data_IF_727663345954
#
_entry.id   IF_727663345954
#
_cell.length_a   1.000
_cell.length_b   1.000
_cell.length_c   1.000
_cell.angle_alpha   90.00
_cell.angle_beta   90.00
_cell.angle_gamma   90.00
#
_symmetry.space_group_name_H-M   'P 1'
#
loop_
_entity.id
_entity.type
_entity.pdbx_description
1 polymer ?
#
# COMPACT_ATOMS: atom_id res chain seq x y z
N UNK A 1 3.96 -4.73 -24.00
CA UNK A 1 5.14 -3.83 -23.45
C UNK A 1 5.20 -4.51 -22.10
N UNK A 2 6.32 -5.46 -22.17
CA UNK A 2 6.25 -6.10 -20.81
C UNK A 2 7.51 -5.10 -19.67
N UNK A 3 7.18 -5.01 -18.70
CA UNK A 3 8.40 -4.67 -17.98
C UNK A 3 9.92 -4.89 -18.17
N UNK A 4 11.05 -3.89 -18.25
CA UNK A 4 11.98 -4.20 -18.53
C UNK A 4 12.56 -3.83 -17.12
N UNK A 5 12.57 -4.47 -16.37
CA UNK A 5 12.82 -4.43 -14.94
C UNK A 5 13.88 -5.40 -14.46
N UNK A 6 15.18 -4.73 -13.74
CA UNK A 6 16.45 -5.86 -13.32
C UNK A 6 16.10 -6.91 -12.41
N UNK A 7 16.16 -8.02 -12.20
CA UNK A 7 16.09 -8.84 -11.07
C UNK A 7 14.70 -8.98 -10.65
N UNK A 8 13.61 -8.94 -10.71
CA UNK A 8 12.37 -9.02 -9.28
C UNK A 8 11.81 -10.06 -9.07
N UNK A 9 12.32 -10.01 -7.95
CA UNK A 9 12.24 -11.19 -6.80
C UNK A 9 10.19 -11.64 -6.42
N UNK A 10 10.31 -12.36 -7.37
CA UNK A 10 8.23 -12.93 -7.08
C UNK A 10 8.62 -13.30 -6.08
N UNK A 11 7.81 -12.56 -4.83
CA UNK A 11 7.59 -13.41 -2.96
C UNK A 11 5.90 -13.49 -3.46
N UNK A 12 5.22 -14.47 -2.94
CA UNK A 12 3.71 -15.45 -2.96
C UNK A 12 3.52 -14.62 -1.72
N UNK A 13 2.59 -13.83 -1.45
CA UNK A 13 1.87 -13.11 -0.16
C UNK A 13 1.11 -14.31 0.52
N UNK A 14 1.45 -14.69 1.72
CA UNK A 14 0.36 -15.52 2.52
C UNK A 14 -1.06 -14.76 2.79
N UNK A 15 -1.90 -15.19 1.76
CA UNK A 15 -3.29 -15.04 1.48
C UNK A 15 -3.99 -14.08 3.03
N UNK A 16 -3.40 -15.11 3.81
CA UNK A 16 -4.22 -15.01 5.42
C UNK A 16 -3.57 -13.87 6.39
N UNK A 17 -2.57 -13.12 5.68
CA UNK A 17 -1.88 -11.84 6.14
C UNK A 17 -2.87 -10.98 5.57
N UNK A 18 -3.64 -10.82 4.75
CA UNK A 18 -4.85 -10.16 4.40
C UNK A 18 -6.27 -10.11 4.80
N UNK A 19 -6.21 -10.71 5.64
CA UNK A 19 -7.74 -11.22 6.22
C UNK A 19 -8.08 -10.76 7.66
N UNK A 20 -9.02 -10.37 7.92
CA UNK A 20 -9.66 -9.43 9.63
C UNK A 20 -9.51 -10.70 10.44
N UNK A 21 -8.74 -9.89 11.41
CA UNK A 21 -8.87 -8.42 12.01
C UNK A 21 -7.07 -8.73 11.34
N UNK A 22 -6.43 -9.33 11.22
CA UNK A 22 -4.64 -9.17 11.04
C UNK A 22 -4.52 -8.29 9.53
N UNK A 23 -5.43 -8.27 9.10
CA UNK A 23 -5.23 -7.41 8.07
C UNK A 23 -6.38 -7.28 7.10
N UNK A 24 -6.20 -6.61 5.88
CA UNK A 24 -7.87 -6.57 4.68
C UNK A 24 -7.12 -6.53 3.38
N UNK A 25 -7.88 -6.72 2.61
CA UNK A 25 -8.03 -6.63 1.12
C UNK A 25 -8.88 -5.90 0.80
N UNK A 26 -9.10 -4.59 0.08
CA UNK A 26 -9.82 -4.05 -0.91
C UNK A 26 -9.70 -3.68 -1.85
N UNK A 27 -10.67 -4.21 -2.61
CA UNK A 27 -11.15 -3.58 -4.46
C UNK A 27 -11.71 -2.42 -4.70
N UNK A 28 -11.17 -1.45 -5.15
CA UNK A 28 -11.58 -0.36 -5.83
C UNK A 28 -12.32 -0.45 -6.74
N UNK A 29 -14.22 -0.32 -7.22
CA UNK A 29 -14.98 -0.29 -8.44
C UNK A 29 -15.41 1.02 -8.64
N UNK A 30 -15.73 0.90 -9.60
CA UNK A 30 -16.43 1.87 -10.67
C UNK A 30 -17.17 1.44 -11.68
N UNK A 31 -18.66 2.09 -11.53
CA UNK A 31 -19.39 1.50 -12.24
C UNK A 31 -19.60 -0.02 -12.51
N UNK A 32 -19.57 -0.86 -11.03
CA UNK A 32 -19.21 -2.26 -11.13
C UNK A 32 -18.14 -2.98 -11.20
N UNK A 33 -16.91 -2.02 -12.22
CA UNK A 33 -15.75 -2.34 -12.72
C UNK A 33 -14.63 -2.50 -11.76
N UNK A 34 -14.01 -3.60 -10.94
CA UNK A 34 -12.86 -3.08 -10.90
C UNK A 34 -12.12 -2.46 -11.25
N UNK A 35 -11.33 -1.35 -10.78
CA UNK A 35 -10.12 -0.18 -11.28
C UNK A 35 -8.91 -0.24 -10.85
N UNK A 36 -8.97 -1.05 -9.17
CA UNK A 36 -7.96 -1.06 -8.98
C UNK A 36 -7.80 -2.05 -7.42
N UNK A 37 -7.09 -2.58 -6.29
CA UNK A 37 -6.55 -2.47 -5.12
C UNK A 37 -5.48 -2.42 -4.34
N UNK A 38 -6.06 -3.19 -3.18
CA UNK A 38 -4.92 -2.91 -2.53
C UNK A 38 -5.00 -3.26 -1.00
N UNK A 39 -3.80 -4.22 0.05
CA UNK A 39 -4.34 -4.62 1.06
C UNK A 39 -3.52 -3.81 2.60
N UNK A 40 -3.53 -4.27 3.36
CA UNK A 40 -2.80 -4.27 5.08
C UNK A 40 -2.48 -5.04 5.48
N UNK A 41 -1.50 -5.73 6.02
CA UNK A 41 -1.16 -6.33 7.20
C UNK A 41 -0.45 -6.04 8.45
N UNK A 42 -1.32 -6.62 9.38
CA UNK A 42 0.04 -6.55 10.57
C UNK A 42 1.44 -6.71 10.91
N UNK A 43 1.78 -5.56 11.23
CA UNK A 43 3.56 -6.02 11.89
C UNK A 43 3.41 -6.23 12.91
N UNK A 44 3.08 -5.54 13.71
CA UNK A 44 2.68 -5.22 15.47
C UNK A 44 1.05 -4.97 15.60
N UNK A 45 0.65 -5.15 16.86
CA UNK A 45 -0.52 -4.61 17.38
C UNK A 45 -1.12 -3.39 17.25
N UNK A 46 -0.03 -2.62 16.64
CA UNK A 46 0.14 -0.57 16.46
C UNK A 46 0.66 -0.36 15.36
N UNK A 47 0.98 -1.77 14.55
CA UNK A 47 1.94 -0.86 13.10
C UNK A 47 0.97 -1.19 11.82
N UNK A 48 0.35 -1.41 10.97
CA UNK A 48 0.10 -2.15 9.59
C UNK A 48 1.24 -1.33 8.36
N UNK A 49 0.82 -2.63 8.02
CA UNK A 49 1.82 -2.31 6.88
C UNK A 49 0.88 -1.78 5.13
N UNK A 50 0.94 -1.18 4.22
CA UNK A 50 -0.17 -1.55 3.24
C UNK A 50 0.93 -1.82 1.72
N UNK A 51 0.09 -2.78 1.46
CA UNK A 51 0.48 -3.70 0.47
C UNK A 51 0.13 -3.74 -0.70
N UNK A 52 0.25 -4.48 -1.94
CA UNK A 52 -0.04 -4.48 -3.28
C UNK A 52 -1.15 -3.69 -3.77
N UNK A 53 -0.55 -2.65 -3.43
CA UNK A 53 -1.64 -1.17 -3.80
C UNK A 53 -1.43 -1.26 -5.12
N UNK A 54 -2.11 -1.28 -6.42
CA UNK A 54 -2.14 -1.11 -7.64
C UNK A 54 -3.79 -0.30 -8.06
N UNK A 55 -3.32 0.43 -9.59
CA UNK A 55 -4.75 0.81 -10.48
C UNK A 55 -4.13 0.52 -11.34
N UNK A 56 -5.31 0.34 -12.47
CA UNK A 56 -5.55 0.53 -13.47
C UNK A 56 -4.61 1.34 -14.48
N UNK A 57 -3.98 1.34 -15.52
CA UNK A 57 -3.31 2.30 -15.85
C UNK A 57 -4.63 3.60 -16.52
N UNK A 58 -5.61 3.08 -16.93
CA UNK A 58 -6.50 3.66 -17.72
C UNK A 58 -7.50 4.90 -16.54
N UNK A 59 -7.13 4.16 -14.88
CA UNK A 59 -7.78 5.13 -14.16
C UNK A 59 -7.09 5.99 -13.26
N UNK A 60 -5.89 6.28 -13.87
CA UNK A 60 -4.45 7.22 -13.13
C UNK A 60 -4.90 8.03 -13.25
N UNK A 61 -4.73 9.27 -12.28
CA UNK A 61 -5.12 10.49 -11.83
C UNK A 61 -6.59 10.84 -11.84
N UNK A 62 -7.10 9.96 -11.71
CA UNK A 62 -8.57 10.17 -10.85
C UNK A 62 -8.94 10.44 -9.71
N UNK A 63 -7.64 10.51 -8.85
CA UNK A 63 -8.09 10.69 -7.66
C UNK A 63 -8.36 9.12 -7.03
N UNK A 64 -8.24 8.24 -7.38
CA UNK A 64 -8.23 6.60 -6.90
C UNK A 64 -7.34 5.90 -6.18
N UNK A 65 -5.95 6.69 -6.22
CA UNK A 65 -5.16 6.48 -5.10
C UNK A 65 -5.28 6.92 -4.14
N UNK A 66 -5.10 8.05 -3.77
CA UNK A 66 -5.45 8.62 -3.00
C UNK A 66 -7.19 8.21 -2.16
N UNK A 67 -7.83 8.06 -2.22
CA UNK A 67 -9.37 7.32 -2.20
C UNK A 67 -9.04 5.81 -1.31
N UNK A 68 -8.22 4.95 -2.65
CA UNK A 68 -8.04 3.53 -1.95
C UNK A 68 -6.87 3.21 -0.62
N UNK A 69 -5.73 4.43 -0.75
CA UNK A 69 -4.66 4.42 0.58
C UNK A 69 -5.69 4.97 1.57
N UNK A 70 -6.74 5.89 1.70
CA UNK A 70 -7.47 6.49 3.17
C UNK A 70 -8.56 5.47 3.37
N UNK A 71 -8.92 4.45 2.77
CA UNK A 71 -10.03 3.13 2.44
C UNK A 71 -9.03 1.88 3.60
N UNK A 72 -7.69 2.41 3.12
CA UNK A 72 -6.93 0.97 3.73
C UNK A 72 -6.28 1.96 4.89
N UNK A 73 -5.96 2.56 5.49
CA UNK A 73 -5.49 3.51 6.25
C UNK A 73 -7.10 3.81 7.59
N UNK A 74 -8.04 3.82 6.91
CA UNK A 74 -9.17 3.87 7.99
C UNK A 74 -9.35 2.52 8.22
N UNK A 75 -9.15 1.14 7.35
CA UNK A 75 -9.03 0.17 7.80
C UNK A 75 -8.53 -0.60 9.23
N UNK A 76 -7.41 -0.09 8.96
CA UNK A 76 -5.94 -0.22 9.75
C UNK A 76 -6.38 0.35 11.15
N UNK A 77 -6.58 1.34 11.44
CA UNK A 77 -7.14 2.46 12.89
C UNK A 77 -8.24 1.47 12.88
N UNK A 78 -9.56 0.84 12.55
CA UNK A 78 -10.67 -0.28 13.10
C UNK A 78 -10.36 -1.00 13.80
N UNK A 79 -8.40 -1.54 13.40
CA UNK A 79 -8.10 -2.73 14.12
C UNK A 79 -7.00 -2.30 14.50
N UNK A 80 -6.72 -1.07 15.33
CA UNK A 80 -6.23 -0.53 16.42
C UNK A 80 -4.70 0.04 16.23
N UNK A 81 -4.73 -0.20 15.06
CA UNK A 81 -3.44 0.86 14.42
C UNK A 81 -3.53 1.94 14.79
N UNK A 82 -2.05 2.59 14.84
CA UNK A 82 -2.04 3.87 15.35
C UNK A 82 -0.63 4.54 14.56
N UNK A 83 -0.09 3.67 13.62
CA UNK A 83 0.87 3.79 12.31
C UNK A 83 0.59 3.04 11.47
N UNK A 84 0.86 3.48 10.31
CA UNK A 84 1.19 3.06 8.68
C UNK A 84 2.31 2.80 8.17
N UNK A 85 2.99 2.01 7.43
CA UNK A 85 4.03 2.05 6.66
C UNK A 85 4.20 1.54 5.64
N UNK A 86 5.09 1.75 4.63
CA UNK A 86 4.77 1.15 3.25
C UNK A 86 6.49 0.89 2.87
N UNK A 87 6.18 -0.09 1.89
CA UNK A 87 7.34 0.54 0.86
C UNK A 87 7.42 0.21 -0.48
N UNK A 88 8.52 0.86 -1.02
CA UNK A 88 8.26 1.04 -2.73
C UNK A 88 9.43 1.07 -3.26
N UNK A 89 9.63 0.63 -5.00
CA UNK A 89 10.16 0.93 -5.98
C UNK A 89 10.80 2.49 -6.18
N UNK A 90 11.90 3.13 -6.47
CA UNK A 90 12.39 4.59 -6.88
C UNK A 90 11.39 4.74 -8.16
N UNK A 91 11.33 3.56 -8.74
CA UNK A 91 10.98 3.79 -10.37
C UNK A 91 9.35 3.99 -10.28
N UNK A 92 8.72 3.93 -9.43
CA UNK A 92 7.17 4.11 -9.07
C UNK A 92 6.92 5.21 -9.13
N UNK A 93 7.23 6.00 -9.27
CA UNK A 93 7.35 7.60 -9.12
C UNK A 93 5.96 8.40 -8.77
N UNK A 94 5.27 7.73 -9.18
CA UNK A 94 3.78 8.23 -9.02
C UNK A 94 3.04 7.48 -7.58
N UNK A 95 3.53 5.77 -6.95
CA UNK A 95 3.58 5.63 -5.88
C UNK A 95 4.33 6.85 -4.80
N UNK A 96 5.56 6.95 -5.24
CA UNK A 96 6.46 7.87 -4.38
C UNK A 96 5.63 9.27 -4.11
N UNK A 97 4.92 9.88 -5.37
CA UNK A 97 4.26 10.89 -5.33
C UNK A 97 2.68 10.78 -4.36
N UNK A 98 2.07 9.85 -4.37
CA UNK A 98 1.18 9.56 -3.99
C UNK A 98 1.14 9.40 -2.41
N UNK A 99 2.39 8.70 -1.81
CA UNK A 99 2.51 8.72 -0.74
C UNK A 99 3.18 9.54 0.33
N UNK A 100 3.82 10.73 -0.40
CA UNK A 100 4.23 12.34 -0.30
C UNK A 100 2.84 13.34 0.23
N UNK A 101 2.05 13.15 -0.58
CA UNK A 101 0.70 14.45 -0.61
C UNK A 101 -0.30 13.53 0.24
N UNK A 102 -0.03 12.54 0.51
CA UNK A 102 -1.09 11.62 1.56
C UNK A 102 -0.55 11.91 2.90
N UNK A 103 0.70 12.32 3.03
CA UNK A 103 1.45 12.92 4.61
C UNK A 103 2.17 11.80 5.32
N UNK A 104 2.89 10.94 4.48
CA UNK A 104 3.71 10.07 4.70
C UNK A 104 5.60 10.81 4.45
N UNK A 105 6.02 10.64 5.62
CA UNK A 105 7.11 10.56 5.72
C UNK A 105 8.24 9.62 5.48
N UNK A 106 8.84 10.19 4.53
CA UNK A 106 10.27 8.95 4.67
C UNK A 106 10.84 8.59 5.56
N UNK A 107 11.23 7.30 5.74
CA UNK A 107 12.38 6.23 7.00
C UNK A 107 12.74 5.63 6.77
N UNK A 108 14.10 4.86 7.41
CA UNK A 108 15.07 4.39 7.15
C UNK A 108 13.87 2.86 6.78
N UNK A 109 14.85 1.72 6.29
CA UNK A 109 13.94 0.60 6.30
C UNK A 109 13.85 -0.57 7.09
N UNK A 110 12.68 -0.99 7.69
CA UNK A 110 11.44 -1.60 8.42
C UNK A 110 11.70 -3.13 7.53
N UNK A 111 12.47 -3.34 6.46
CA UNK A 111 12.03 -4.83 6.09
C UNK A 111 13.19 -5.00 4.96
N UNK A 112 13.46 -6.06 4.84
CA UNK A 112 14.29 -7.06 3.62
C UNK A 112 14.20 -7.19 2.40
N UNK A 113 12.89 -6.51 1.85
CA UNK A 113 12.04 -6.31 0.45
C UNK A 113 13.32 -6.24 -0.77
N UNK A 114 13.64 -7.13 -1.34
CA UNK A 114 14.91 -6.81 -1.97
C UNK A 114 14.37 -5.73 -3.81
N UNK A 115 12.86 -5.95 -3.49
CA UNK A 115 12.08 -4.86 -4.70
C UNK A 115 12.10 -3.19 -4.10
N UNK A 116 12.14 -3.32 -2.62
CA UNK A 116 11.97 -2.04 -2.32
C UNK A 116 13.34 -1.09 -2.12
N UNK A 117 13.34 0.43 -2.76
CA UNK A 117 14.13 1.41 -2.12
C UNK A 117 14.08 2.68 -1.76
N UNK A 118 12.55 3.08 -1.81
CA UNK A 118 12.32 4.23 -0.46
C UNK A 118 11.15 3.08 0.35
N UNK A 119 11.28 3.86 1.78
CA UNK A 119 10.30 3.15 2.87
C UNK A 119 9.31 4.96 3.38
N UNK A 120 8.85 4.55 4.02
CA UNK A 120 7.42 5.69 3.85
C UNK A 120 6.40 4.96 5.54
N UNK A 121 6.31 6.20 6.54
CA UNK A 121 5.50 5.97 7.85
C UNK A 121 4.48 7.28 7.56
N UNK A 122 3.68 7.03 8.38
CA UNK A 122 2.39 7.93 8.61
C UNK A 122 1.90 7.75 9.98
N UNK A 123 1.98 8.43 11.01
CA UNK A 123 0.77 8.35 12.28
C UNK A 123 -0.27 8.58 11.63
N UNK A 124 -1.38 7.72 11.67
CA UNK A 124 -2.85 7.74 12.02
C UNK A 124 -3.22 8.05 13.42
N UNK A 125 -4.60 9.09 13.11
CA UNK A 125 -5.09 9.85 14.24
C UNK A 125 -6.40 9.58 14.95
N UNK A 126 -5.92 9.14 16.08
CA UNK A 126 -6.92 8.42 17.34
C UNK A 126 -8.23 9.25 17.63
#
# INVERSE_FOLDING_TARGET
MGFVGGDYVVNFPVPERFVPPVGDFVVARENGIAVGCGGIRSLSPSRFEVKHLYLRPETRGRGWGKQLLAALESRAAAFGATEVVLDTNATLEAAGGLYRVSGYSSIEPYNDNPNATNWYWKALAS
#
